data_IF_312497284723
#
_entry.id   IF_312497284723
#
_cell.length_a   1.000
_cell.length_b   1.000
_cell.length_c   1.000
_cell.angle_alpha   90.00
_cell.angle_beta   90.00
_cell.angle_gamma   90.00
#
_symmetry.space_group_name_H-M   'P 1'
#
loop_
_entity.id
_entity.type
_entity.pdbx_description
1 polymer ?
#
# COMPACT_ATOMS: atom_id res chain seq x y z
N UNK A 1 -0.04 -9.11 11.79
CA UNK A 1 0.44 -9.19 10.49
C UNK A 1 1.00 -7.59 10.61
N UNK A 2 2.42 -7.01 10.00
CA UNK A 2 3.12 -6.21 10.49
C UNK A 2 3.83 -5.65 9.31
N UNK A 3 3.91 -4.28 9.24
CA UNK A 3 4.62 -3.57 8.26
C UNK A 3 6.07 -3.05 8.82
N UNK A 4 7.22 -3.92 8.46
CA UNK A 4 8.01 -3.35 9.90
C UNK A 4 8.71 -1.78 9.14
N UNK A 5 8.74 -1.73 8.25
CA UNK A 5 9.27 -0.06 7.67
C UNK A 5 8.12 0.35 6.61
N UNK A 6 7.60 1.65 6.50
CA UNK A 6 7.17 1.77 5.37
C UNK A 6 7.47 2.73 4.66
N UNK A 7 7.66 2.63 3.27
CA UNK A 7 7.69 3.08 2.27
C UNK A 7 9.40 2.99 1.95
N UNK A 8 10.13 2.12 2.90
CA UNK A 8 11.77 1.79 2.88
C UNK A 8 12.63 2.27 2.05
N UNK A 9 12.26 2.91 0.92
CA UNK A 9 12.43 3.10 -0.74
C UNK A 9 12.28 4.78 -0.82
N UNK A 10 12.45 5.84 0.39
CA UNK A 10 11.88 6.90 0.76
C UNK A 10 13.69 7.41 1.15
N UNK A 11 14.17 8.62 0.63
CA UNK A 11 15.52 9.28 0.96
C UNK A 11 15.57 9.86 2.22
N UNK A 12 14.29 9.39 2.88
CA UNK A 12 14.50 10.06 4.73
C UNK A 12 15.03 9.21 5.57
N UNK A 13 14.61 7.99 5.00
CA UNK A 13 15.47 6.98 6.37
C UNK A 13 16.87 7.03 5.72
N UNK A 14 17.76 7.65 7.18
CA UNK A 14 18.89 7.72 7.05
C UNK A 14 20.08 6.47 7.44
N UNK A 15 18.98 5.42 8.55
CA UNK A 15 19.79 4.39 8.42
C UNK A 15 19.81 3.33 7.46
N UNK A 16 20.75 2.51 7.11
CA UNK A 16 20.90 1.87 5.95
C UNK A 16 19.99 0.51 5.99
N UNK A 17 20.10 -0.07 7.29
CA UNK A 17 18.93 -1.49 8.04
C UNK A 17 17.85 -0.86 6.89
N UNK A 18 16.93 0.16 7.34
CA UNK A 18 15.88 0.83 6.88
C UNK A 18 15.32 1.17 5.59
N UNK A 19 16.62 0.19 4.38
CA UNK A 19 16.72 0.85 3.16
C UNK A 19 16.97 -0.20 2.27
N UNK A 20 16.47 -0.25 1.02
CA UNK A 20 15.77 -1.52 0.24
C UNK A 20 16.83 -2.77 0.07
N UNK A 21 18.03 -2.43 0.14
CA UNK A 21 19.42 -2.99 0.03
C UNK A 21 19.80 -4.38 1.53
N UNK A 22 19.09 -3.63 2.41
CA UNK A 22 19.16 -4.18 3.47
C UNK A 22 17.72 -4.22 4.53
N UNK A 23 16.86 -3.90 4.22
CA UNK A 23 14.97 -3.83 5.02
C UNK A 23 14.76 -5.19 5.21
N UNK A 24 15.08 -6.29 4.23
CA UNK A 24 14.96 -7.68 4.15
C UNK A 24 15.58 -8.59 5.99
N UNK A 25 16.99 -7.95 5.90
CA UNK A 25 17.33 -8.23 7.26
C UNK A 25 16.15 -7.99 8.50
N UNK A 26 15.48 -7.30 8.65
CA UNK A 26 14.81 -6.76 9.79
C UNK A 26 13.40 -8.05 9.81
N UNK A 27 13.12 -7.59 8.01
CA UNK A 27 11.81 -9.32 8.03
C UNK A 27 11.86 -10.53 8.57
N UNK A 28 13.63 -11.19 8.38
CA UNK A 28 13.46 -12.20 8.53
C UNK A 28 14.19 -12.09 10.12
N UNK A 29 14.38 -11.33 10.63
CA UNK A 29 14.78 -10.87 11.97
C UNK A 29 13.17 -11.25 12.87
N UNK A 30 12.06 -10.12 12.42
CA UNK A 30 10.67 -10.76 12.86
C UNK A 30 10.62 -12.21 12.57
N UNK A 31 10.68 -12.81 11.41
CA UNK A 31 10.13 -14.26 11.26
C UNK A 31 11.42 -15.07 12.45
N UNK A 32 11.98 -14.48 13.03
CA UNK A 32 12.83 -15.44 13.79
C UNK A 32 12.21 -15.67 15.68
N UNK A 33 11.41 -14.39 15.19
CA UNK A 33 10.63 -14.48 16.86
C UNK A 33 9.06 -14.96 17.16
N UNK A 34 8.82 -15.92 17.53
CA UNK A 34 7.76 -16.59 17.98
C UNK A 34 7.32 -16.03 19.97
N UNK A 35 5.82 -16.13 19.67
CA UNK A 35 5.16 -15.77 21.00
C UNK A 35 4.00 -16.81 20.42
N UNK A 36 3.60 -17.59 21.92
CA UNK A 36 2.82 -18.92 22.03
C UNK A 36 2.86 -19.80 20.63
N UNK A 37 3.78 -20.08 20.11
CA UNK A 37 4.50 -20.83 18.99
C UNK A 37 3.51 -20.05 17.65
N UNK A 38 3.19 -18.59 17.90
CA UNK A 38 2.34 -18.02 16.83
C UNK A 38 3.71 -17.21 16.11
N UNK A 39 4.11 -17.32 14.77
CA UNK A 39 4.70 -16.40 14.19
C UNK A 39 4.08 -15.40 13.57
N UNK A 40 4.34 -14.06 13.43
CA UNK A 40 3.61 -12.30 13.08
C UNK A 40 3.86 -12.99 11.46
N UNK A 41 2.99 -12.41 10.46
CA UNK A 41 3.86 -12.45 9.20
C UNK A 41 3.74 -11.26 8.98
N UNK A 42 5.10 -11.14 8.19
CA UNK A 42 6.06 -9.51 7.92
C UNK A 42 6.01 -9.17 6.80
N UNK A 43 6.47 -7.48 6.17
CA UNK A 43 6.50 -7.27 5.39
C UNK A 43 7.02 -6.09 5.18
N UNK A 44 7.34 -5.55 4.00
CA UNK A 44 7.41 -3.64 3.96
C UNK A 44 6.84 -3.04 2.83
N UNK A 45 6.99 -2.20 2.61
CA UNK A 45 6.55 -1.34 1.48
C UNK A 45 7.72 -0.55 0.99
N UNK A 46 7.36 -0.16 -1.09
CA UNK A 46 8.42 1.00 -1.20
C UNK A 46 7.59 2.01 -1.48
N UNK A 47 7.94 3.31 -1.30
CA UNK A 47 7.20 4.28 -2.38
C UNK A 47 6.33 4.23 -3.49
N UNK A 48 5.37 5.23 -3.31
CA UNK A 48 4.05 4.79 -4.50
C UNK A 48 4.84 4.70 -5.81
N UNK A 49 4.32 3.97 -6.77
CA UNK A 49 4.41 3.44 -8.06
C UNK A 49 5.74 3.09 -8.06
N UNK A 50 6.04 2.27 -7.01
CA UNK A 50 7.40 1.03 -7.40
C UNK A 50 7.24 -0.14 -6.85
N UNK A 51 7.51 -1.44 -7.52
CA UNK A 51 7.68 -2.81 -6.85
C UNK A 51 8.84 -2.91 -6.07
N UNK A 52 8.55 -3.94 -5.07
CA UNK A 52 9.87 -4.64 -4.57
C UNK A 52 10.86 -5.49 -5.08
N UNK A 53 12.33 -5.22 -5.10
CA UNK A 53 13.70 -5.86 -4.99
C UNK A 53 13.26 -7.67 -4.44
N UNK A 54 14.21 -8.10 -4.95
CA UNK A 54 14.22 -9.61 -5.11
C UNK A 54 14.67 -10.37 -3.38
N UNK A 55 15.11 -9.42 -2.90
CA UNK A 55 15.20 -9.70 -2.10
C UNK A 55 14.43 -9.20 -0.35
N UNK A 56 13.77 -8.55 -1.40
CA UNK A 56 11.91 -7.88 0.02
C UNK A 56 11.07 -9.20 -0.60
N UNK A 57 11.15 -9.43 -1.69
CA UNK A 57 9.87 -10.87 -2.21
C UNK A 57 10.49 -11.79 -1.65
N UNK A 58 11.86 -12.24 -1.66
CA UNK A 58 12.42 -13.58 -0.97
C UNK A 58 11.75 -14.08 0.43
N UNK A 59 12.30 -13.14 1.37
CA UNK A 59 11.70 -12.59 2.68
C UNK A 59 10.52 -12.32 3.28
N UNK A 60 9.64 -11.91 2.75
CA UNK A 60 8.38 -11.23 2.58
C UNK A 60 7.43 -12.77 2.97
N UNK A 61 6.73 -12.39 3.90
CA UNK A 61 5.31 -13.20 4.06
C UNK A 61 3.75 -12.65 3.39
N UNK A 62 4.07 -11.80 2.65
CA UNK A 62 2.51 -10.84 2.08
C UNK A 62 3.67 -9.66 0.72
N UNK A 63 3.11 -9.18 0.34
CA UNK A 63 3.81 -7.73 -1.11
C UNK A 63 2.74 -6.89 -0.38
N UNK A 64 3.38 -5.42 -0.08
CA UNK A 64 3.11 -4.31 0.00
C UNK A 64 3.24 -3.85 -0.90
N UNK A 65 2.48 -2.86 -1.56
CA UNK A 65 2.99 -1.86 -2.66
C UNK A 65 2.13 -0.71 -2.30
N UNK A 66 2.48 0.64 -2.82
CA UNK A 66 1.96 1.63 -2.96
C UNK A 66 1.37 2.20 -4.03
N UNK A 67 -0.09 2.50 -4.23
CA UNK A 67 -0.68 3.24 -5.29
C UNK A 67 -0.40 4.52 -5.62
N UNK A 68 0.05 5.49 -4.45
CA UNK A 68 0.41 6.76 -4.80
C UNK A 68 0.99 7.70 -6.27
N UNK A 69 0.08 8.54 -6.39
CA UNK A 69 0.81 9.18 -7.69
C UNK A 69 0.24 8.62 -8.77
N UNK A 70 0.19 7.15 -9.12
CA UNK A 70 -0.71 6.69 -9.99
C UNK A 70 -1.49 7.13 -10.60
N UNK A 71 -1.76 7.57 -11.65
CA UNK A 71 -2.45 8.03 -12.81
C UNK A 71 -3.43 7.56 -13.53
N UNK A 72 -2.63 6.88 -14.32
CA UNK A 72 -3.18 5.86 -14.90
C UNK A 72 -3.41 4.22 -14.23
N UNK A 73 -4.65 3.84 -14.05
CA UNK A 73 -4.76 2.99 -13.14
C UNK A 73 -4.57 1.44 -14.14
N UNK A 74 -3.91 1.66 -15.04
CA UNK A 74 -3.63 0.17 -15.79
C UNK A 74 -2.17 -0.18 -14.78
N UNK A 75 -1.64 0.74 -14.42
CA UNK A 75 0.16 1.02 -14.02
C UNK A 75 -0.31 -0.19 -12.75
N UNK A 76 -1.08 -0.01 -12.18
CA UNK A 76 -1.71 -0.83 -11.07
C UNK A 76 -2.02 -2.47 -10.87
N UNK A 77 -2.15 -2.90 -12.43
CA UNK A 77 -2.12 -4.05 -12.70
C UNK A 77 -1.14 -4.35 -13.13
N UNK A 78 -0.34 -3.37 -14.25
CA UNK A 78 1.13 -4.11 -14.69
C UNK A 78 2.09 -4.40 -12.73
N UNK A 79 1.95 -3.76 -12.37
CA UNK A 79 2.68 -3.63 -11.04
C UNK A 79 2.88 -4.95 -10.30
N UNK A 80 1.44 -5.49 -9.92
CA UNK A 80 1.02 -6.66 -9.62
C UNK A 80 1.85 -8.13 -10.79
N UNK A 81 1.69 -8.07 -12.21
CA UNK A 81 2.22 -8.40 -12.71
C UNK A 81 3.60 -8.77 -13.24
N UNK A 82 4.34 -7.84 -12.83
CA UNK A 82 6.01 -7.14 -12.49
C UNK A 82 6.02 -7.86 -11.58
N UNK A 83 5.74 -7.70 -10.64
CA UNK A 83 5.61 -8.18 -9.26
C UNK A 83 5.73 -9.73 -9.06
N UNK A 84 5.03 -10.17 -9.52
CA UNK A 84 4.84 -11.95 -9.94
C UNK A 84 5.43 -12.85 -11.08
N UNK A 85 6.52 -11.56 -11.52
CA UNK A 85 7.76 -12.08 -12.70
C UNK A 85 8.78 -12.22 -12.23
N UNK A 86 9.41 -11.52 -10.59
CA UNK A 86 10.26 -11.52 -10.06
C UNK A 86 10.88 -12.58 -9.96
N UNK A 87 12.01 -12.97 -10.15
CA UNK A 87 12.91 -14.15 -9.55
C UNK A 87 12.60 -14.95 -8.22
N UNK A 88 12.51 -14.48 -7.31
CA UNK A 88 12.32 -14.89 -5.83
C UNK A 88 11.01 -14.97 -5.58
N UNK A 89 9.85 -14.55 -6.66
CA UNK A 89 8.57 -14.63 -6.22
C UNK A 89 8.09 -16.18 -5.91
N UNK A 90 7.39 -16.05 -5.12
CA UNK A 90 6.55 -17.50 -4.25
C UNK A 90 5.29 -16.84 -4.27
N UNK A 91 3.73 -17.73 -4.40
CA UNK A 91 2.49 -17.49 -3.83
C UNK A 91 2.03 -17.25 -2.63
N UNK A 92 2.06 -15.52 -2.85
CA UNK A 92 1.44 -14.39 -1.70
C UNK A 92 0.72 -13.52 -1.68
N UNK A 93 0.20 -12.89 -0.67
CA UNK A 93 -0.79 -11.65 -1.53
C UNK A 93 -0.23 -11.00 -1.27
N UNK A 94 -0.92 -9.60 -2.24
CA UNK A 94 -0.20 -8.65 -2.60
C UNK A 94 -1.35 -7.59 -2.42
N UNK A 95 -1.04 -6.54 -1.94
CA UNK A 95 -1.54 -5.58 -1.11
C UNK A 95 -1.19 -3.99 -1.44
N UNK A 96 -2.02 -3.23 -2.26
CA UNK A 96 -2.16 -2.27 -2.11
C UNK A 96 -2.33 -1.30 -0.86
N UNK A 97 -1.50 -1.05 0.45
CA UNK A 97 -1.95 -0.83 1.39
C UNK A 97 -2.17 0.73 1.90
N UNK A 98 -1.50 1.34 0.65
CA UNK A 98 -1.68 3.28 0.56
C UNK A 98 -1.61 3.45 -1.31
N UNK A 99 -3.13 3.92 -1.18
CA UNK A 99 -3.51 4.55 -2.48
C UNK A 99 -4.46 6.12 -2.46
N UNK A 100 -3.86 6.93 -3.52
CA UNK A 100 -4.56 8.28 -3.21
C UNK A 100 -4.89 8.31 -4.36
N UNK A 101 -5.32 7.71 -5.13
CA UNK A 101 -6.24 7.64 -6.28
C UNK A 101 -8.01 7.85 -6.05
N UNK A 102 -8.43 8.78 -6.66
CA UNK A 102 -10.31 8.85 -6.01
C UNK A 102 -11.24 9.20 -6.98
N UNK A 103 -11.13 8.77 -8.47
CA UNK A 103 -11.49 8.68 -9.22
C UNK A 103 -12.73 7.35 -9.14
N UNK A 104 -13.34 7.43 -8.30
CA UNK A 104 -14.54 6.21 -8.08
C UNK A 104 -15.15 6.10 -8.20
N UNK A 105 -15.74 7.49 -9.59
CA UNK A 105 -16.96 7.17 -10.19
C UNK A 105 -16.43 6.95 -11.75
N UNK A 106 -15.39 6.36 -12.48
CA UNK A 106 -14.97 6.05 -13.49
C UNK A 106 -15.17 4.87 -13.19
N UNK A 107 -15.23 4.10 -14.33
CA UNK A 107 -15.05 2.55 -14.49
C UNK A 107 -13.80 1.65 -14.92
N UNK A 108 -12.87 2.15 -14.40
CA UNK A 108 -11.41 2.15 -14.43
C UNK A 108 -10.89 3.15 -13.40
N UNK A 109 -10.35 2.42 -12.56
CA UNK A 109 -9.55 3.01 -11.07
C UNK A 109 -8.65 2.04 -10.77
N UNK A 110 -8.32 2.70 -9.39
CA UNK A 110 -7.04 2.02 -8.77
C UNK A 110 -7.15 1.05 -8.13
N UNK A 111 -8.71 1.29 -7.71
CA UNK A 111 -9.23 0.25 -6.85
C UNK A 111 -9.64 -1.02 -7.20
N UNK A 112 -10.80 -0.37 -8.39
CA UNK A 112 -11.39 -1.82 -9.72
C UNK A 112 -10.04 -2.45 -10.07
N UNK A 113 -8.85 -2.03 -10.83
CA UNK A 113 -7.80 -2.57 -11.09
C UNK A 113 -7.00 -3.11 -10.12
N UNK A 114 -6.54 -3.40 -8.74
CA UNK A 114 -6.39 -3.36 -7.82
C UNK A 114 -7.01 -5.11 -7.98
N UNK A 115 -8.16 -5.02 -7.77
CA UNK A 115 -9.20 -6.45 -7.01
C UNK A 115 -9.36 -7.19 -8.34
N UNK A 116 -9.15 -6.60 -9.40
CA UNK A 116 -9.15 -7.58 -10.82
C UNK A 116 -7.61 -7.96 -10.86
N UNK A 117 -6.84 -7.61 -10.52
CA UNK A 117 -5.17 -8.41 -10.73
C UNK A 117 -5.30 -9.29 -9.28
N UNK A 118 -6.50 -9.74 -8.37
CA UNK A 118 -6.49 -10.52 -7.10
C UNK A 118 -5.47 -9.73 -6.11
N UNK A 119 -4.99 -8.42 -6.34
CA UNK A 119 -4.26 -7.81 -4.89
C UNK A 119 -5.78 -6.55 -4.55
N UNK A 120 -5.53 -6.80 -2.73
CA UNK A 120 -6.12 -6.31 -2.02
C UNK A 120 -6.02 -4.52 -2.34
N UNK A 121 -6.33 -3.66 -1.99
CA UNK A 121 -6.35 -2.13 -1.77
C UNK A 121 -7.15 -1.36 -0.60
N UNK A 122 -5.77 -0.02 -0.86
CA UNK A 122 -6.22 0.52 0.48
C UNK A 122 -6.14 2.17 0.10
N UNK A 123 -7.30 2.24 1.44
CA UNK A 123 -7.74 4.15 1.37
C UNK A 123 -6.92 5.07 1.78
N UNK A 124 -6.18 5.74 1.01
CA UNK A 124 -5.17 6.87 1.66
C UNK A 124 -5.61 8.44 1.13
N UNK A 125 -6.05 9.26 1.98
CA UNK A 125 -6.79 10.01 1.92
C UNK A 125 -6.43 11.16 3.11
N UNK A 126 -4.96 11.32 2.76
CA UNK A 126 -4.46 12.88 3.01
C UNK A 126 -5.14 14.37 2.69
N UNK A 127 -6.21 14.56 2.06
CA UNK A 127 -6.87 16.02 1.96
C UNK A 127 -6.29 16.20 0.88
N UNK A 128 -5.92 17.52 1.16
CA UNK A 128 -4.80 18.28 0.05
C UNK A 128 -3.59 17.81 -0.02
N UNK A 129 -2.87 17.41 0.52
CA UNK A 129 -1.61 16.50 0.61
C UNK A 129 -1.74 15.65 -0.49
N UNK A 130 -2.48 15.24 -0.73
CA UNK A 130 -2.65 13.68 -2.05
C UNK A 130 -1.71 14.07 -3.62
N UNK A 131 -1.89 13.07 -4.14
CA UNK A 131 -1.31 13.08 -5.45
C UNK A 131 0.15 12.83 -5.31
N UNK A 132 0.77 12.08 -4.66
CA UNK A 132 2.51 11.43 -4.55
C UNK A 132 3.16 12.92 -3.24
N UNK A 133 2.39 14.03 -3.11
CA UNK A 133 3.41 14.63 -2.26
C UNK A 133 3.63 14.49 -0.59
N UNK A 134 3.98 15.08 0.00
CA UNK A 134 4.33 15.11 1.22
C UNK A 134 3.13 15.57 1.89
N UNK A 135 2.46 14.48 2.90
CA UNK A 135 1.36 14.73 3.77
C UNK A 135 1.24 15.92 4.65
N UNK A 136 1.05 16.74 4.12
CA UNK A 136 0.52 18.40 4.05
C UNK A 136 -1.08 18.61 3.82
N UNK A 137 -1.98 17.82 3.93
CA UNK A 137 -3.26 18.39 4.75
C UNK A 137 -4.06 18.84 5.40
N UNK A 138 -5.13 19.10 6.07
CA UNK A 138 -6.19 19.07 6.75
C UNK A 138 -6.53 18.46 7.68
N UNK A 139 -6.56 18.51 8.89
CA UNK A 139 -7.57 17.86 9.56
C UNK A 139 -9.09 17.34 9.76
N UNK A 140 -9.60 18.58 8.76
CA UNK A 140 -10.93 18.78 8.60
C UNK A 140 -11.57 17.61 7.43
N UNK A 141 -10.85 17.22 6.20
CA UNK A 141 -11.26 16.66 5.38
C UNK A 141 -10.08 15.35 5.14
N UNK A 142 -8.92 15.31 5.41
CA UNK A 142 -8.36 14.04 5.20
C UNK A 142 -7.95 13.30 6.96
N UNK A 143 -8.39 11.58 5.95
CA UNK A 143 -8.50 10.73 7.30
C UNK A 143 -6.94 10.71 8.18
N UNK A 144 -6.04 11.06 7.16
CA UNK A 144 -4.49 10.81 8.24
C UNK A 144 -3.59 11.76 8.63
N UNK A 145 -4.75 12.75 8.65
CA UNK A 145 -4.27 13.53 9.99
C UNK A 145 -5.12 13.95 11.34
N UNK A 146 -4.02 13.99 12.14
CA UNK A 146 -4.65 14.26 13.41
C UNK A 146 -4.68 15.36 13.81
N UNK A 147 -5.88 15.78 14.72
CA UNK A 147 -6.93 15.06 14.97
C UNK A 147 -8.05 14.77 13.92
N UNK A 148 -8.40 13.45 13.73
CA UNK A 148 -9.05 12.70 12.39
C UNK A 148 -10.73 13.50 12.50
N UNK A 149 -11.09 14.08 11.82
CA UNK A 149 -12.38 14.23 11.45
C UNK A 149 -13.30 12.76 10.83
N UNK A 150 -13.61 11.88 11.19
CA UNK A 150 -14.18 10.78 11.40
C UNK A 150 -15.63 10.46 10.44
N UNK A 151 -16.05 12.02 10.16
CA UNK A 151 -17.34 11.75 9.69
C UNK A 151 -16.96 11.95 7.98
N UNK A 152 -18.01 11.01 7.06
CA UNK A 152 -17.94 11.33 5.91
C UNK A 152 -18.46 12.94 5.14
N UNK A 153 -17.32 13.78 5.71
CA UNK A 153 -17.83 15.18 5.26
C UNK A 153 -17.69 15.68 3.67
N UNK A 154 -16.82 14.88 2.41
CA UNK A 154 -16.40 15.14 1.73
C UNK A 154 -17.01 14.48 0.39
N UNK A 155 -16.90 14.93 -0.86
CA UNK A 155 -17.43 14.02 -1.96
C UNK A 155 -16.86 13.10 -2.26
N UNK A 156 -14.97 13.57 -1.91
CA UNK A 156 -14.55 11.86 -2.19
C UNK A 156 -14.45 10.80 -1.06
N UNK A 157 -14.75 11.07 0.43
CA UNK A 157 -15.11 10.16 0.73
C UNK A 157 -16.53 9.59 0.66
N UNK A 158 -17.40 10.49 0.01
CA UNK A 158 -18.86 9.56 0.01
C UNK A 158 -18.64 8.80 -1.69
N UNK A 159 -17.97 9.18 -2.43
CA UNK A 159 -17.96 8.06 -3.13
C UNK A 159 -17.20 7.02 -2.92
N UNK A 160 -15.94 7.18 -2.31
CA UNK A 160 -15.26 6.11 -1.55
C UNK A 160 -16.33 4.99 -1.14
N UNK A 161 -17.11 5.80 -0.28
CA UNK A 161 -17.86 4.68 0.56
C UNK A 161 -19.14 3.94 -0.25
N UNK A 162 -19.59 4.80 -1.05
CA UNK A 162 -20.28 4.65 -2.25
C UNK A 162 -20.28 3.45 -3.34
N UNK A 163 -18.54 3.54 -3.59
CA UNK A 163 -17.67 2.52 -4.26
C UNK A 163 -17.66 1.13 -4.12
N UNK A 164 -17.20 1.57 -2.60
CA UNK A 164 -16.91 0.38 -1.31
C UNK A 164 -17.82 -0.54 -1.09
N UNK A 165 -19.11 -0.03 -0.73
CA UNK A 165 -20.84 -0.79 -0.76
C UNK A 165 -20.80 -1.19 -2.15
N UNK A 166 -20.90 -0.55 -3.55
CA UNK A 166 -21.36 -1.37 -4.40
C UNK A 166 -20.58 -2.77 -4.31
N UNK A 167 -19.29 -2.65 -4.69
CA UNK A 167 -18.60 -3.59 -4.66
C UNK A 167 -18.66 -5.22 -3.84
N UNK A 168 -18.69 -4.50 -2.65
CA UNK A 168 -18.72 -5.32 -1.65
C UNK A 168 -20.66 -6.11 -1.44
N UNK A 169 -21.15 -5.56 -1.96
CA UNK A 169 -23.04 -5.98 -1.82
C UNK A 169 -23.15 -7.01 -2.53
N UNK A 170 -22.30 -7.78 -2.86
CA UNK A 170 -22.77 -8.61 -3.64
C UNK A 170 -23.65 -10.11 -2.81
#
# INVERSE_FOLDING_TARGET
MIEINNECSVPKYEHEILQPHRVHELIDLVKSIQYDSTRILVGTSYGGNTIPENNVVKSSDFILMHGNGVIDPKRISEMVEETRKLTEWHDMPILFNEDDHFEFDHELNNFYCAINSFAGWGYFDPGEGAGGNAAFGDYQNGYQLIPVNWSINTDRKKNYFNYLATITSG
#
